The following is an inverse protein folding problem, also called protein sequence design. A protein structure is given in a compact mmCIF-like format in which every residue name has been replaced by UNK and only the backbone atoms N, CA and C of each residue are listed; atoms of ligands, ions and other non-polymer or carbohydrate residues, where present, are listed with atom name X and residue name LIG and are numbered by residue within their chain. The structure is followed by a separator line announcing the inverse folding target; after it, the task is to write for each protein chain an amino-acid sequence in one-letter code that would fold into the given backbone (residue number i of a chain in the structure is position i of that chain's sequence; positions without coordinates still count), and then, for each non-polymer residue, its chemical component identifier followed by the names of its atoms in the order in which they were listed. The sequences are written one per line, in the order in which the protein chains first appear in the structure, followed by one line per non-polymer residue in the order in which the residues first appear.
data_IF_565384673141
#
_entry.id   IF_565384673141
#
_cell.length_a   1.000
_cell.length_b   1.000
_cell.length_c   1.000
_cell.angle_alpha   90.00
_cell.angle_beta   90.00
_cell.angle_gamma   90.00
#
_symmetry.space_group_name_H-M   'P 1'
#
loop_
_entity.id
_entity.type
_entity.pdbx_description
1 polymer ?
#
# COMPACT_ATOMS: atom_id res chain seq x y z
N UNK A 1 -14.25 -9.01 -1.74
CA UNK A 1 -12.65 -8.22 -1.38
C UNK A 1 -12.39 -7.33 -2.38
N UNK A 2 -12.31 -8.27 -3.59
CA UNK A 2 -11.41 -7.31 -4.73
C UNK A 2 -12.06 -6.43 -5.31
N UNK A 3 -13.45 -6.31 -4.94
CA UNK A 3 -14.32 -4.93 -5.63
C UNK A 3 -14.00 -3.78 -4.69
N UNK A 4 -13.67 -4.29 -3.44
CA UNK A 4 -14.07 -3.83 -2.21
C UNK A 4 -12.67 -2.85 -1.94
N UNK A 5 -11.69 -3.12 -2.37
CA UNK A 5 -10.47 -2.79 -2.27
C UNK A 5 -10.09 -2.10 -3.86
N UNK A 6 -10.84 -2.22 -4.72
CA UNK A 6 -10.67 -1.47 -6.52
C UNK A 6 -11.50 -0.56 -6.37
N UNK A 7 -12.48 0.01 -5.26
CA UNK A 7 -13.35 0.91 -4.79
C UNK A 7 -12.70 1.66 -4.12
N UNK A 8 -11.79 1.11 -2.83
CA UNK A 8 -11.80 2.01 -1.65
C UNK A 8 -10.00 2.06 -1.33
N UNK A 9 -9.71 1.04 -1.33
CA UNK A 9 -8.36 0.64 -1.20
C UNK A 9 -7.25 1.74 -2.07
N UNK A 10 -6.01 1.90 -1.36
CA UNK A 10 -5.36 2.85 -1.52
C UNK A 10 -3.65 1.82 -1.37
N UNK A 11 -3.17 1.98 -2.43
CA UNK A 11 -1.54 1.64 -2.58
C UNK A 11 -0.97 2.75 -2.84
N UNK A 12 -0.21 3.11 -1.97
CA UNK A 12 0.47 4.58 -1.24
C UNK A 12 1.60 4.47 -1.34
N UNK A 13 2.75 5.19 -2.16
CA UNK A 13 4.13 4.99 -2.14
C UNK A 13 4.21 6.43 -1.48
N UNK A 14 4.82 6.36 -0.04
CA UNK A 14 5.46 7.74 0.62
C UNK A 14 6.96 8.09 0.11
N UNK A 15 7.12 9.13 0.07
CA UNK A 15 8.38 9.59 -0.21
C UNK A 15 8.95 11.06 1.24
N UNK A 16 9.33 10.24 2.05
CA UNK A 16 9.19 11.74 3.22
C UNK A 16 10.15 12.68 3.03
N UNK A 17 10.02 13.95 4.06
CA UNK A 17 11.30 14.96 3.60
C UNK A 17 12.66 14.37 3.62
N UNK A 18 13.10 13.64 4.21
CA UNK A 18 14.45 13.07 4.42
C UNK A 18 14.65 11.87 3.33
N UNK A 19 13.69 11.97 1.95
CA UNK A 19 13.72 10.65 1.35
C UNK A 19 13.57 9.45 1.64
N UNK A 20 12.77 8.65 2.48
CA UNK A 20 12.88 7.78 3.12
C UNK A 20 11.73 7.17 2.19
N UNK A 21 11.67 6.09 1.41
CA UNK A 21 10.81 5.78 0.73
C UNK A 21 10.01 4.30 1.56
N UNK A 22 8.26 4.78 1.69
CA UNK A 22 7.75 3.78 2.25
C UNK A 22 6.89 3.71 1.45
N UNK A 23 6.39 1.84 1.62
CA UNK A 23 5.23 1.84 1.17
C UNK A 23 3.87 1.21 1.75
N UNK A 24 2.91 1.71 1.81
CA UNK A 24 1.59 1.99 2.95
C UNK A 24 0.80 1.14 1.68
N UNK A 25 -0.28 -0.04 2.30
CA UNK A 25 -1.24 -0.57 1.77
C UNK A 25 -2.43 0.10 2.64
N UNK A 26 -3.85 0.71 2.40
CA UNK A 26 -5.16 1.04 3.06
C UNK A 26 -5.98 0.71 2.51
N UNK A 27 -7.10 0.38 3.38
CA UNK A 27 -8.45 0.06 3.16
C UNK A 27 -9.18 1.16 3.90
N UNK A 28 -10.02 1.78 3.79
CA UNK A 28 -10.77 2.87 4.77
C UNK A 28 -12.29 3.23 4.54
N UNK A 29 -13.15 3.15 5.68
CA UNK A 29 -14.31 2.93 5.42
C UNK A 29 -14.84 3.94 6.89
N UNK A 30 -16.44 4.17 6.98
CA UNK A 30 -16.95 4.83 8.11
C UNK A 30 -16.59 3.71 8.88
N UNK A 31 -16.04 4.10 10.28
CA UNK A 31 -16.29 3.04 11.81
C UNK A 31 -17.22 2.30 12.26
N UNK A 32 -18.35 2.27 11.55
CA UNK A 32 -19.90 1.57 11.76
C UNK A 32 -19.23 -0.10 11.36
N UNK A 33 -18.24 0.15 10.50
CA UNK A 33 -18.05 -1.22 9.73
C UNK A 33 -16.51 -2.17 10.27
N UNK A 34 -16.80 -1.66 11.60
CA UNK A 34 -15.12 -1.89 12.10
C UNK A 34 -15.04 -3.33 12.57
N UNK A 35 -16.51 -3.90 12.26
CA UNK A 35 -16.68 -5.36 12.32
C UNK A 35 -15.78 -6.35 11.15
N UNK A 36 -16.24 -5.68 10.27
CA UNK A 36 -16.05 -6.16 8.92
C UNK A 36 -14.45 -6.19 8.37
N UNK A 37 -13.77 -5.08 9.05
CA UNK A 37 -12.29 -4.89 9.03
C UNK A 37 -11.59 -5.49 10.21
N UNK A 38 -12.07 -6.13 10.95
CA UNK A 38 -11.68 -7.04 11.52
C UNK A 38 -12.02 -8.36 11.05
N UNK A 39 -12.54 -9.27 10.36
CA UNK A 39 -12.53 -10.37 9.44
C UNK A 39 -11.74 -9.66 8.61
N UNK A 40 -11.47 -8.81 8.09
CA UNK A 40 -10.87 -8.57 6.52
C UNK A 40 -9.35 -8.77 7.45
N UNK A 41 -8.93 -8.47 7.99
CA UNK A 41 -7.61 -8.63 8.87
C UNK A 41 -7.26 -10.03 9.34
N UNK A 42 -8.87 -10.92 9.91
CA UNK A 42 -7.94 -11.90 9.84
C UNK A 42 -8.35 -12.75 8.73
N UNK A 43 -9.13 -12.32 7.33
CA UNK A 43 -8.88 -13.39 6.31
C UNK A 43 -7.33 -12.97 5.52
N UNK A 44 -7.03 -11.61 5.59
CA UNK A 44 -5.68 -11.84 4.86
C UNK A 44 -4.57 -11.90 5.92
N UNK A 45 -4.94 -12.17 7.35
CA UNK A 45 -3.73 -12.46 8.58
C UNK A 45 -2.61 -11.15 8.51
N UNK A 46 -2.81 -10.30 7.98
CA UNK A 46 -1.89 -9.08 8.39
C UNK A 46 -2.42 -7.61 8.48
N UNK A 47 -1.69 -6.73 8.87
CA UNK A 47 -2.20 -5.16 9.03
C UNK A 47 -2.77 -5.42 10.69
N UNK A 48 -3.08 -3.78 10.74
CA UNK A 48 -3.36 -3.34 12.02
C UNK A 48 -4.67 -2.25 11.63
N UNK A 49 -5.55 -2.39 12.74
CA UNK A 49 -6.76 -1.33 12.45
C UNK A 49 -6.50 -0.50 13.48
N UNK A 50 -6.62 1.05 12.62
CA UNK A 50 -6.68 2.00 12.82
C UNK A 50 -8.04 2.76 12.98
N UNK A 51 -8.07 3.62 14.25
CA UNK A 51 -9.50 4.57 13.93
C UNK A 51 -8.89 5.97 14.88
N UNK A 52 -8.71 6.71 13.78
CA UNK A 52 -7.99 8.06 14.27
C UNK A 52 -9.31 9.08 14.85
N UNK A 53 -8.56 9.39 15.91
CA UNK A 53 -9.67 10.25 17.21
C UNK A 53 -10.32 11.20 16.44
N UNK A 54 -9.55 11.85 15.46
CA UNK A 54 -10.42 13.13 14.89
C UNK A 54 -11.08 12.97 13.71
N UNK A 55 -11.38 11.68 13.37
CA UNK A 55 -12.08 11.43 11.99
C UNK A 55 -13.31 10.37 12.55
N UNK A 56 -14.02 9.74 11.91
CA UNK A 56 -15.12 8.66 12.08
C UNK A 56 -15.20 7.96 10.67
N UNK A 57 -13.40 7.42 10.45
CA UNK A 57 -13.56 6.50 10.08
C UNK A 57 -12.61 5.01 10.44
N UNK A 58 -12.76 3.83 10.12
CA UNK A 58 -11.89 2.69 10.48
C UNK A 58 -10.93 2.56 8.88
N UNK A 59 -9.75 1.98 9.53
CA UNK A 59 -8.39 1.62 8.99
C UNK A 59 -7.78 0.34 8.81
N UNK A 60 -7.84 -0.78 7.58
CA UNK A 60 -6.79 -1.63 7.73
C UNK A 60 -5.41 -1.09 7.05
N UNK A 61 -4.82 -1.06 7.83
CA UNK A 61 -3.17 -0.45 7.07
C UNK A 61 -2.28 -1.86 7.36
N UNK A 62 -1.21 -1.75 5.83
CA UNK A 62 -0.04 -2.46 6.03
C UNK A 62 0.75 -1.71 6.10
N UNK A 63 1.89 -1.70 6.79
CA UNK A 63 2.83 -0.61 6.44
C UNK A 63 4.29 -1.23 6.49
N UNK A 64 4.42 -2.63 6.61
CA UNK A 64 5.49 -3.33 6.44
C UNK A 64 5.57 -4.59 5.21
N UNK A 65 7.22 -4.13 4.59
CA UNK A 65 7.06 -4.41 3.42
C UNK A 65 6.94 -6.11 3.32
N UNK A 66 7.54 -6.65 4.21
CA UNK A 66 6.92 -8.10 4.10
C UNK A 66 5.76 -9.07 4.00
N UNK A 67 4.52 -8.41 4.45
CA UNK A 67 3.13 -8.29 4.42
C UNK A 67 2.90 -8.08 2.89
N UNK A 68 3.05 -6.71 2.83
CA UNK A 68 3.05 -5.90 1.65
C UNK A 68 3.67 -6.67 -0.19
N UNK A 69 4.65 -7.50 -0.05
CA UNK A 69 4.99 -8.45 -1.10
C UNK A 69 4.74 -10.20 -0.74
N UNK A 70 4.61 -9.92 0.07
CA UNK A 70 4.03 -11.78 0.63
C UNK A 70 2.31 -11.99 0.33
N UNK A 71 1.64 -11.07 0.88
CA UNK A 71 0.33 -11.16 0.88
C UNK A 71 -0.51 -10.22 -0.06
N UNK A 72 -0.25 -8.86 0.50
CA UNK A 72 -1.02 -7.86 -0.50
C UNK A 72 -1.03 -7.85 -1.52
N UNK A 73 0.47 -7.76 -2.33
CA UNK A 73 0.80 -7.57 -3.53
C UNK A 73 -0.18 -9.16 -4.40
N UNK A 74 0.62 -10.33 -3.81
CA UNK A 74 -0.45 -11.47 -4.55
C UNK A 74 -1.93 -11.70 -4.36
N UNK A 75 -2.58 -11.34 -3.04
CA UNK A 75 -4.36 -11.19 -3.49
C UNK A 75 -4.72 -10.33 -4.62
N UNK A 76 -4.13 -8.74 -4.65
CA UNK A 76 -4.56 -8.35 -5.80
C UNK A 76 -4.19 -8.39 -7.13
N UNK A 77 -2.72 -8.99 -7.52
CA UNK A 77 -2.40 -8.75 -8.85
C UNK A 77 -3.25 -9.27 -9.31
N UNK A 78 -3.45 -8.76 -10.80
CA UNK A 78 -4.50 -8.93 -11.95
C UNK A 78 -5.79 -8.94 -11.77
N UNK A 79 -6.36 -8.67 -10.58
CA UNK A 79 -7.63 -8.98 -10.48
C UNK A 79 -8.47 -7.53 -9.91
N UNK A 80 -7.78 -6.15 -10.25
CA UNK A 80 -8.26 -4.63 -10.56
C UNK A 80 -8.34 -4.63 -11.54
N UNK A 81 -9.90 -3.52 -11.99
CA UNK A 81 -10.03 -3.36 -12.83
C UNK A 81 -10.38 -1.93 -13.42
N UNK A 82 -10.51 -1.00 -12.21
CA UNK A 82 -10.38 0.13 -12.09
C UNK A 82 -9.11 0.49 -12.28
N UNK A 83 -8.97 1.90 -12.45
CA UNK A 83 -7.44 2.64 -12.07
C UNK A 83 -6.33 2.07 -11.06
N UNK A 84 -7.19 1.67 -10.49
CA UNK A 84 -6.04 1.35 -8.74
C UNK A 84 -5.17 -0.05 -9.61
N UNK A 85 -5.51 -0.66 -10.86
CA UNK A 85 -4.63 -1.65 -10.81
C UNK A 85 -3.16 -0.65 -11.19
N UNK A 86 -3.50 0.35 -11.89
CA UNK A 86 -1.88 1.20 -12.09
C UNK A 86 -0.93 1.31 -11.14
N UNK A 87 -1.96 1.84 -10.19
CA UNK A 87 -1.20 2.19 -8.90
C UNK A 87 -0.67 0.68 -7.75
N UNK A 88 -1.39 0.07 -8.27
CA UNK A 88 -0.95 -1.58 -7.31
C UNK A 88 0.71 -1.93 -8.55
N UNK A 89 0.46 -1.68 -9.45
CA UNK A 89 1.15 -1.89 -10.44
C UNK A 89 2.79 -1.15 -10.21
N UNK A 90 2.63 0.23 -9.71
CA UNK A 90 3.93 1.25 -9.45
C UNK A 90 4.09 0.78 -7.72
N UNK A 91 3.38 0.52 -7.07
CA UNK A 91 3.61 0.05 -5.77
C UNK A 91 4.39 -1.37 -5.90
N UNK A 92 3.83 -2.61 -6.58
CA UNK A 92 4.71 -3.69 -7.25
C UNK A 92 6.06 -3.45 -7.63
N UNK A 93 6.23 -2.66 -8.56
CA UNK A 93 7.83 -2.47 -8.69
C UNK A 93 8.15 -1.43 -8.17
N UNK A 94 8.24 -0.25 -7.21
CA UNK A 94 8.76 0.04 -6.14
C UNK A 94 9.11 -0.87 -5.05
N UNK A 95 7.85 -1.83 -4.86
CA UNK A 95 8.57 -3.21 -3.47
C UNK A 95 9.56 -3.45 -3.73
N UNK A 96 9.87 -4.45 -5.31
CA UNK A 96 10.83 -5.12 -5.83
C UNK A 96 12.72 -3.94 -5.80
N UNK A 97 12.61 -3.11 -6.36
CA UNK A 97 13.53 -1.86 -6.01
C UNK A 97 13.95 -2.02 -3.93
N UNK A 98 12.81 -1.71 -3.47
CA UNK A 98 12.56 -1.85 -2.07
C UNK A 98 13.29 -3.64 -1.54
N UNK A 99 12.61 -4.33 -1.95
CA UNK A 99 13.40 -5.63 -1.78
C UNK A 99 14.67 -6.20 -1.80
N UNK A 100 15.35 -6.21 -3.25
CA UNK A 100 16.67 -5.85 -3.63
C UNK A 100 17.80 -4.71 -3.45
N UNK A 101 16.88 -3.66 -1.93
CA UNK A 101 17.85 -3.20 -1.64
C UNK A 101 18.51 -1.60 -2.44
N UNK A 102 18.27 -1.25 -3.79
CA UNK A 102 18.10 -0.95 -5.05
C UNK A 102 18.05 1.26 -4.46
N UNK A 103 16.39 0.86 -3.98
CA UNK A 103 16.34 2.32 -3.14
C UNK A 103 17.84 3.01 -2.32
N UNK A 104 18.69 2.32 -2.03
CA UNK A 104 19.44 2.88 -0.61
C UNK A 104 20.44 2.77 -1.89
N UNK A 105 20.90 2.12 -2.81
CA UNK A 105 22.03 2.86 -3.71
C UNK A 105 21.35 4.19 -4.21
N UNK A 106 20.09 4.00 -4.35
CA UNK A 106 19.38 5.00 -5.20
C UNK A 106 19.06 6.38 -3.97
N UNK A 107 19.80 6.45 -2.79
CA UNK A 107 20.44 7.59 -1.98
C UNK A 107 20.96 9.01 -2.53
N UNK A 108 21.58 8.65 -4.04
CA UNK A 108 22.15 9.66 -5.17
C UNK A 108 20.26 10.30 -6.16
N UNK A 109 21.10 11.59 -6.30
CA UNK A 109 19.44 12.34 -6.73
C UNK A 109 19.00 11.43 -8.06
N UNK A 110 20.17 10.35 -8.58
CA UNK A 110 18.81 9.84 -9.69
C UNK A 110 18.59 8.38 -9.50
N UNK A 111 19.02 7.87 -8.61
CA UNK A 111 18.00 6.93 -8.18
C UNK A 111 16.71 7.11 -7.73
N UNK A 112 16.66 8.55 -6.86
CA UNK A 112 15.49 9.39 -6.57
C UNK A 112 14.27 9.70 -7.88
N UNK A 113 15.46 10.04 -8.98
CA UNK A 113 14.63 9.99 -10.09
C UNK A 113 13.75 8.94 -11.14
N UNK A 114 14.51 7.66 -10.61
CA UNK A 114 13.27 6.90 -11.46
C UNK A 114 12.37 6.43 -10.28
N UNK A 115 11.90 6.36 -8.64
CA UNK A 115 11.00 6.40 -8.08
C UNK A 115 10.16 7.12 -8.13
N UNK A 116 10.20 8.27 -8.02
CA UNK A 116 9.66 9.61 -8.66
C UNK A 116 8.63 9.66 -9.75
N UNK A 117 9.61 8.89 -10.86
CA UNK A 117 9.10 8.71 -12.16
C UNK A 117 8.39 7.45 -12.33
N UNK A 118 8.64 6.33 -11.38
CA UNK A 118 7.41 5.27 -11.53
C UNK A 118 6.14 5.59 -10.90
N UNK A 119 6.73 6.84 -9.67
CA UNK A 119 5.19 7.15 -9.12
C UNK A 119 4.40 7.93 -9.83
N UNK A 120 4.99 8.77 -10.69
CA UNK A 120 4.26 9.69 -11.27
C UNK A 120 3.60 9.21 -13.05
N UNK A 121 4.39 7.96 -13.44
CA UNK A 121 3.42 7.38 -14.80
C UNK A 121 2.59 6.66 -14.95
#
# INVERSE_FOLDING_TARGET
MIGFVDAEGCFYIKISKSNQISLVFSLSQHNRDIKLFNIIKDYIECGIIEQPKTRKDVRLVVYDLDNLTKKIIPIFNNNLITQKRYDLNKFKNVSLLMLNKEHLCFATEEGRKIIIKEKNK
#
